data_IF_791411825847
#
_entry.id   IF_791411825847
#
_cell.length_a   1.000
_cell.length_b   1.000
_cell.length_c   1.000
_cell.angle_alpha   90.00
_cell.angle_beta   90.00
_cell.angle_gamma   90.00
#
_symmetry.space_group_name_H-M   'P 1'
#
loop_
_entity.id
_entity.type
_entity.pdbx_description
1 polymer ?
#
# COMPACT_ATOMS: atom_id res chain seq x y z
N UNK A 1 -4.47 -13.45 7.69
CA UNK A 1 -3.70 -13.49 8.60
C UNK A 1 -4.26 -13.01 9.87
N UNK A 2 -3.91 -12.86 11.29
CA UNK A 2 -3.70 -11.86 12.30
C UNK A 2 -2.98 -10.90 12.34
N UNK A 3 -3.26 -9.52 12.31
CA UNK A 3 -2.28 -8.55 12.62
C UNK A 3 -3.01 -7.69 13.70
N UNK A 4 -1.47 -6.97 14.45
CA UNK A 4 -2.39 -5.99 15.71
C UNK A 4 -2.38 -4.53 14.81
N UNK A 5 -3.99 -4.01 15.52
CA UNK A 5 -3.60 -2.72 14.78
C UNK A 5 -2.82 -1.53 15.54
N UNK A 6 -2.77 -0.40 15.27
CA UNK A 6 -2.15 0.54 15.86
C UNK A 6 -2.69 0.83 17.32
N UNK A 7 -4.15 0.18 18.26
CA UNK A 7 -4.48 0.59 19.26
C UNK A 7 -3.85 -0.38 19.66
N UNK A 8 -3.20 -1.86 19.42
CA UNK A 8 -2.35 -3.28 19.76
C UNK A 8 -3.95 -4.44 19.72
N UNK A 9 -4.81 -3.54 19.14
CA UNK A 9 -5.91 -4.91 18.87
C UNK A 9 -5.63 -6.09 17.70
N UNK A 10 -5.70 -7.21 17.95
CA UNK A 10 -5.91 -8.15 17.16
C UNK A 10 -7.47 -7.89 15.83
N UNK A 11 -6.79 -8.30 14.91
CA UNK A 11 -7.43 -7.67 13.62
C UNK A 11 -7.63 -8.75 12.63
N UNK A 12 -8.07 -9.66 11.80
CA UNK A 12 -8.03 -10.12 10.93
C UNK A 12 -7.90 -9.27 9.36
N UNK A 13 -6.72 -9.81 8.36
CA UNK A 13 -6.09 -9.24 8.17
C UNK A 13 -6.44 -10.06 6.67
N UNK A 14 -7.46 -9.86 5.71
CA UNK A 14 -7.56 -10.88 4.56
C UNK A 14 -6.73 -10.49 3.48
N UNK A 15 -5.48 -11.62 3.29
CA UNK A 15 -4.58 -11.47 2.28
C UNK A 15 -5.24 -11.44 0.89
N UNK A 16 -5.96 -12.59 0.86
CA UNK A 16 -6.92 -12.99 -0.79
C UNK A 16 -7.66 -11.91 -1.66
N UNK A 17 -7.71 -10.72 -0.49
CA UNK A 17 -8.78 -9.86 -1.19
C UNK A 17 -7.68 -8.69 -2.09
N UNK A 18 -6.41 -9.18 -1.89
CA UNK A 18 -5.41 -7.65 -3.01
C UNK A 18 -4.87 -9.05 -4.15
N UNK A 19 -5.03 -7.81 -5.56
CA UNK A 19 -4.38 -8.60 -6.72
C UNK A 19 -2.96 -8.38 -6.79
N UNK A 20 -2.25 -7.55 -5.94
CA UNK A 20 -0.73 -6.73 -6.00
C UNK A 20 -0.23 -6.65 -4.53
N UNK A 21 1.16 -7.18 -3.96
CA UNK A 21 1.61 -7.07 -2.78
C UNK A 21 1.66 -5.62 -2.53
N UNK A 22 2.02 -4.55 -3.34
CA UNK A 22 2.15 -2.82 -3.08
C UNK A 22 0.82 -2.74 -2.08
N UNK A 23 -0.43 -2.57 -2.82
CA UNK A 23 -1.35 -2.40 -2.40
C UNK A 23 -1.92 -3.11 -1.07
N UNK A 24 -1.28 -4.77 -0.94
CA UNK A 24 -1.79 -5.17 0.37
C UNK A 24 -0.92 -4.42 1.57
N UNK A 25 0.06 -4.29 1.51
CA UNK A 25 1.55 -3.65 2.36
C UNK A 25 1.12 -2.11 2.62
N UNK A 26 0.02 -1.52 1.72
CA UNK A 26 -0.13 -0.07 1.71
C UNK A 26 -1.18 0.05 3.17
N UNK A 27 -1.88 -0.95 2.96
CA UNK A 27 -3.55 -1.21 3.81
C UNK A 27 -3.27 -1.87 5.03
N UNK A 28 -2.01 -2.89 5.33
CA UNK A 28 -1.28 -3.15 6.30
C UNK A 28 -0.57 -2.10 7.21
N UNK A 29 0.41 -1.76 6.55
CA UNK A 29 1.12 -0.11 7.04
C UNK A 29 0.05 0.84 7.63
N UNK A 30 -1.37 0.79 7.40
CA UNK A 30 -2.05 1.96 7.63
C UNK A 30 -3.07 1.26 8.91
N UNK A 31 -3.19 -0.27 8.95
CA UNK A 31 -3.61 -0.82 10.08
C UNK A 31 -2.86 -0.92 11.20
N UNK A 32 -1.54 -1.04 10.60
CA UNK A 32 -0.43 -1.50 11.99
C UNK A 32 -0.09 0.08 12.56
N UNK A 33 -0.31 1.46 11.77
CA UNK A 33 0.77 2.52 12.16
C UNK A 33 -0.12 3.37 12.47
N UNK A 34 -1.12 3.38 11.51
CA UNK A 34 -2.47 4.52 11.61
C UNK A 34 -1.85 5.67 10.61
N UNK A 35 -0.84 4.90 9.83
CA UNK A 35 -0.42 5.57 8.66
C UNK A 35 -0.73 5.73 6.98
N UNK A 36 -0.73 7.22 6.73
CA UNK A 36 -1.22 6.76 5.84
C UNK A 36 -0.33 6.96 3.99
N UNK A 37 0.05 5.87 3.86
CA UNK A 37 1.46 5.80 3.21
C UNK A 37 0.80 6.88 1.41
N UNK A 38 1.56 7.69 1.16
CA UNK A 38 1.20 8.40 -0.12
C UNK A 38 1.14 7.83 -1.30
N UNK A 39 0.33 7.50 -1.83
CA UNK A 39 0.09 6.89 -3.32
C UNK A 39 0.41 8.00 -3.88
N UNK A 40 1.66 7.39 -4.12
CA UNK A 40 2.21 7.97 -5.40
C UNK A 40 1.58 7.34 -7.01
N UNK A 41 0.69 8.00 -7.60
CA UNK A 41 0.62 7.66 -8.52
C UNK A 41 1.51 8.16 -9.19
N UNK A 42 3.11 8.08 -9.40
CA UNK A 42 4.49 7.79 -10.29
C UNK A 42 3.55 6.68 -11.71
N UNK A 43 3.10 7.40 -12.02
CA UNK A 43 2.96 7.08 -13.39
C UNK A 43 3.92 6.58 -14.06
N UNK A 44 4.53 5.38 -13.71
CA UNK A 44 6.23 4.79 -14.62
C UNK A 44 5.86 4.91 -16.12
N UNK A 45 4.97 5.20 -16.52
CA UNK A 45 4.69 5.48 -18.16
C UNK A 45 4.56 7.12 -17.98
N UNK A 46 3.90 7.81 -17.28
CA UNK A 46 4.41 9.23 -17.44
C UNK A 46 6.36 9.89 -16.86
N UNK A 47 7.00 8.99 -16.17
CA UNK A 47 7.99 9.38 -16.28
C UNK A 47 9.00 8.65 -17.33
N UNK A 48 8.55 7.84 -17.80
CA UNK A 48 9.31 6.96 -19.20
C UNK A 48 8.89 7.85 -20.41
N UNK A 49 7.27 8.52 -20.54
CA UNK A 49 7.21 9.58 -21.34
C UNK A 49 7.85 10.77 -21.29
N UNK A 50 7.71 11.40 -20.01
CA UNK A 50 9.23 12.39 -20.04
C UNK A 50 10.21 12.27 -20.32
N UNK A 51 10.98 11.07 -20.02
CA UNK A 51 12.30 10.95 -20.45
C UNK A 51 12.28 10.71 -21.68
N UNK A 52 11.50 10.10 -22.69
CA UNK A 52 11.44 10.11 -23.86
C UNK A 52 11.13 11.42 -24.79
N UNK A 53 10.70 12.35 -24.46
CA UNK A 53 10.14 13.62 -24.82
C UNK A 53 11.55 14.61 -24.66
N UNK A 54 12.12 14.25 -23.63
CA UNK A 54 13.71 15.30 -23.66
C UNK A 54 14.33 14.60 -24.69
#
# INVERSE_FOLDING_TARGET
MIVRDYKGKLVYFNIDKYSNEKDMYIDLWKITYNVTLPYTEGNENENILKYLKN
#
